data_IF_784291702432
#
_entry.id   IF_784291702432
#
_cell.length_a   1.000
_cell.length_b   1.000
_cell.length_c   1.000
_cell.angle_alpha   90.00
_cell.angle_beta   90.00
_cell.angle_gamma   90.00
#
_symmetry.space_group_name_H-M   'P 1'
#
loop_
_entity.id
_entity.type
_entity.pdbx_description
1 polymer ?
#
# COMPACT_ATOMS: atom_id res chain seq x y z
N UNK A 1 6.61 18.90 21.18
CA UNK A 1 5.83 18.33 21.23
C UNK A 1 5.77 17.57 19.74
N UNK A 2 5.42 18.68 18.96
CA UNK A 2 4.89 18.22 17.62
C UNK A 2 6.19 17.61 16.64
N UNK A 3 7.15 18.67 17.18
CA UNK A 3 8.60 17.47 16.62
C UNK A 3 9.09 15.90 16.66
N UNK A 4 8.74 16.27 18.29
CA UNK A 4 8.72 14.51 18.44
C UNK A 4 7.92 13.77 17.76
N UNK A 5 7.16 14.03 17.83
CA UNK A 5 5.87 13.38 17.15
C UNK A 5 6.62 12.86 15.22
N UNK A 6 6.98 14.09 14.69
CA UNK A 6 7.45 14.47 13.12
C UNK A 6 8.35 13.14 13.14
N UNK A 7 9.76 13.44 14.36
CA UNK A 7 11.02 12.52 14.27
C UNK A 7 10.62 10.93 14.67
N UNK A 8 9.45 10.68 15.53
CA UNK A 8 8.41 9.33 15.70
C UNK A 8 8.26 8.88 14.34
N UNK A 9 7.37 9.70 13.94
CA UNK A 9 6.82 9.22 12.37
C UNK A 9 7.94 8.82 11.29
N UNK A 10 8.82 9.67 11.23
CA UNK A 10 10.02 9.46 10.59
C UNK A 10 10.60 8.34 10.69
N UNK A 11 10.95 8.31 11.67
CA UNK A 11 11.72 6.78 12.13
C UNK A 11 10.95 5.58 12.07
N UNK A 12 9.89 5.67 12.06
CA UNK A 12 8.54 4.22 11.55
C UNK A 12 8.22 4.42 10.28
N UNK A 13 8.21 5.45 9.55
CA UNK A 13 8.50 5.51 7.87
C UNK A 13 9.78 4.40 7.23
N UNK A 14 10.94 5.18 7.80
CA UNK A 14 12.15 4.42 7.32
C UNK A 14 11.70 3.12 7.84
N UNK A 15 11.60 2.56 8.73
CA UNK A 15 11.33 0.70 9.12
C UNK A 15 10.61 0.00 8.41
N UNK A 16 9.31 1.09 8.41
CA UNK A 16 8.62 0.35 7.55
C UNK A 16 8.89 0.20 5.94
N UNK A 17 9.89 0.84 5.54
CA UNK A 17 10.30 0.52 4.30
C UNK A 17 11.45 0.18 4.16
N UNK A 18 12.26 -0.19 5.44
CA UNK A 18 13.50 -1.32 5.33
C UNK A 18 12.43 -2.64 5.46
N UNK A 19 11.25 -2.68 5.95
CA UNK A 19 10.82 -4.28 6.15
C UNK A 19 9.93 -4.71 4.74
N UNK A 20 9.70 -3.40 4.45
CA UNK A 20 9.09 -4.02 2.65
C UNK A 20 9.90 -4.34 2.03
N UNK A 21 11.08 -3.76 1.72
CA UNK A 21 12.54 -4.01 1.18
C UNK A 21 12.99 -5.88 1.36
N UNK A 22 12.80 -6.04 3.04
CA UNK A 22 13.16 -7.21 3.27
C UNK A 22 12.48 -8.44 2.94
N UNK A 23 11.22 -7.45 3.65
CA UNK A 23 9.71 -9.09 3.02
C UNK A 23 9.55 -9.03 1.70
N UNK A 24 9.98 -7.73 0.52
CA UNK A 24 9.43 -8.31 -0.94
C UNK A 24 10.11 -7.84 -1.30
N UNK A 25 11.52 -8.27 -2.03
CA UNK A 25 13.13 -7.80 -2.05
C UNK A 25 13.12 -7.28 -3.80
N UNK A 26 11.82 -7.91 -4.42
CA UNK A 26 11.91 -7.49 -5.72
C UNK A 26 11.36 -6.44 -6.11
N UNK A 27 10.85 -5.33 -5.10
CA UNK A 27 10.38 -4.33 -5.60
C UNK A 27 11.62 -3.66 -5.94
N UNK A 28 13.37 -3.63 -5.37
CA UNK A 28 14.04 -3.03 -5.71
C UNK A 28 14.45 -3.02 -6.77
N UNK A 29 14.48 -4.25 -7.28
CA UNK A 29 14.75 -4.29 -9.15
C UNK A 29 13.52 -3.17 -9.82
N UNK A 30 12.32 -2.54 -9.35
CA UNK A 30 11.67 -1.48 -10.49
C UNK A 30 11.44 -0.59 -9.47
N UNK A 31 11.85 0.02 -8.01
CA UNK A 31 11.53 1.35 -7.62
C UNK A 31 13.38 1.48 -6.34
N UNK A 32 13.98 2.68 -6.90
CA UNK A 32 14.43 2.94 -5.45
C UNK A 32 13.87 3.19 -4.35
N UNK A 33 14.90 2.97 -3.18
CA UNK A 33 14.24 3.31 -2.09
C UNK A 33 13.60 4.50 -1.26
N UNK A 34 14.24 5.36 -1.99
CA UNK A 34 13.57 6.33 -1.98
C UNK A 34 11.92 6.83 -2.48
N UNK A 35 11.52 6.17 -3.83
CA UNK A 35 10.28 6.09 -4.37
C UNK A 35 9.26 5.34 -3.47
N UNK A 36 10.24 4.04 -2.98
CA UNK A 36 9.18 3.21 -1.45
C UNK A 36 9.09 3.95 -0.65
N UNK A 37 10.00 4.62 0.06
CA UNK A 37 9.19 5.83 1.00
C UNK A 37 8.76 7.03 0.90
N UNK A 38 8.53 7.09 -0.39
CA UNK A 38 7.74 8.38 -0.91
C UNK A 38 6.15 7.74 -0.96
N UNK A 39 6.06 5.82 -1.34
CA UNK A 39 4.78 5.44 -1.49
C UNK A 39 4.38 5.32 -0.06
N UNK A 40 5.09 4.86 0.96
CA UNK A 40 5.03 4.43 2.07
C UNK A 40 4.33 5.56 3.11
N UNK A 41 4.92 6.78 2.81
CA UNK A 41 4.26 8.13 3.85
C UNK A 41 3.18 8.13 2.68
N UNK A 42 3.03 8.65 1.73
CA UNK A 42 1.67 8.63 1.45
C UNK A 42 0.45 7.61 1.95
N UNK A 43 0.65 6.28 1.56
CA UNK A 43 -0.36 5.01 2.40
C UNK A 43 -0.61 5.33 3.81
N UNK A 44 0.51 5.87 4.64
CA UNK A 44 0.75 6.24 6.09
C UNK A 44 -0.29 7.00 6.21
N UNK A 45 -0.18 8.37 5.30
CA UNK A 45 -1.23 9.82 5.65
C UNK A 45 -2.49 8.71 5.14
N UNK A 46 -2.61 8.02 3.91
CA UNK A 46 -3.97 7.57 3.64
C UNK A 46 -4.61 6.50 4.61
N UNK A 47 -4.02 5.89 5.72
CA UNK A 47 -4.60 5.16 6.26
C UNK A 47 -4.70 5.99 7.74
N UNK A 48 -4.20 6.56 7.97
CA UNK A 48 -4.12 7.63 9.67
C UNK A 48 -5.36 8.33 8.89
N UNK A 49 -5.91 9.05 7.49
CA UNK A 49 -7.26 9.71 7.38
C UNK A 49 -8.54 8.55 7.59
N UNK A 50 -8.34 7.01 7.62
CA UNK A 50 -8.69 6.22 7.33
C UNK A 50 -9.02 5.35 8.85
N UNK A 51 -8.47 5.49 10.01
CA UNK A 51 -8.35 5.00 11.00
C UNK A 51 -7.65 3.55 11.29
N UNK A 52 -6.99 3.53 10.11
CA UNK A 52 -6.34 2.43 9.83
C UNK A 52 -4.87 2.32 10.37
N UNK A 53 -4.26 1.79 11.62
CA UNK A 53 -3.24 1.87 12.78
C UNK A 53 -2.53 0.79 12.77
N UNK A 54 -2.76 -0.16 12.68
CA UNK A 54 -1.55 -1.12 12.16
C UNK A 54 -0.46 -1.05 11.00
N UNK A 55 0.61 -1.39 11.54
CA UNK A 55 1.40 -0.50 10.75
C UNK A 55 1.97 -1.94 9.53
N UNK A 56 1.65 -3.23 9.41
CA UNK A 56 1.16 -3.92 9.24
C UNK A 56 0.39 -3.79 7.54
N UNK A 57 -1.03 -3.34 8.10
CA UNK A 57 -1.63 -3.03 7.07
C UNK A 57 -1.60 -1.71 6.21
N UNK A 58 -0.18 -0.22 6.55
CA UNK A 58 -0.10 0.41 5.67
C UNK A 58 1.20 0.00 4.85
N UNK A 59 1.43 -1.29 5.28
CA UNK A 59 3.06 -2.27 4.71
C UNK A 59 2.33 -3.04 3.65
N UNK A 60 0.95 -3.53 3.62
CA UNK A 60 0.16 -4.48 2.89
C UNK A 60 -0.58 -3.33 1.89
N UNK A 61 -1.00 -2.22 1.92
CA UNK A 61 -1.49 -1.52 1.26
C UNK A 61 -0.52 -0.48 0.25
N UNK A 62 1.08 -0.03 0.86
CA UNK A 62 2.15 0.11 0.11
C UNK A 62 2.24 -0.56 -0.95
N UNK A 63 2.43 -2.23 -0.68
CA UNK A 63 3.13 -3.01 -1.76
C UNK A 63 1.87 -3.09 -2.55
N UNK A 64 0.75 -3.15 -2.55
CA UNK A 64 -0.33 -3.07 -3.64
C UNK A 64 -0.40 -1.96 -4.64
N UNK A 65 0.06 -0.68 -4.11
CA UNK A 65 0.43 0.55 -5.06
C UNK A 65 1.70 0.64 -5.35
N UNK A 66 2.79 -0.17 -5.11
CA UNK A 66 3.85 -0.60 -5.97
C UNK A 66 3.59 -1.06 -7.04
N UNK A 67 3.11 -2.47 -6.48
CA UNK A 67 2.85 -3.64 -7.39
C UNK A 67 2.00 -3.10 -8.62
N UNK A 68 1.02 -2.39 -8.54
CA UNK A 68 -0.06 -1.75 -9.46
C UNK A 68 0.66 -0.73 -10.17
N UNK A 69 1.66 -0.10 -9.69
CA UNK A 69 1.89 1.18 -10.21
C UNK A 69 1.13 2.97 -9.82
N UNK A 70 0.61 2.61 -8.96
CA UNK A 70 -0.85 3.31 -8.47
C UNK A 70 -0.62 3.49 -7.26
N UNK A 71 -1.34 4.76 -6.49
CA UNK A 71 -1.72 4.34 -5.37
C UNK A 71 -2.88 4.24 -4.55
N UNK A 72 -3.16 3.33 -3.76
CA UNK A 72 -4.65 2.80 -3.80
C UNK A 72 -5.33 3.37 -3.45
N UNK A 73 -5.61 4.31 -3.22
CA UNK A 73 -6.63 5.54 -2.97
C UNK A 73 -7.28 6.26 -4.75
N UNK A 74 -6.15 5.64 -5.67
CA UNK A 74 -6.43 6.05 -6.82
C UNK A 74 -6.81 4.65 -7.84
N UNK A 75 -6.11 3.57 -7.32
CA UNK A 75 -6.07 2.57 -8.13
C UNK A 75 -7.37 2.09 -8.87
N UNK A 76 -8.51 2.14 -8.28
CA UNK A 76 -9.27 2.05 -8.57
C UNK A 76 -10.54 2.76 -9.22
N UNK A 77 -10.73 3.01 -10.53
CA UNK A 77 -11.69 3.87 -11.20
C UNK A 77 -13.16 4.16 -10.86
N UNK A 78 -13.20 2.97 -10.10
CA UNK A 78 -14.61 2.78 -9.69
C UNK A 78 -15.08 3.47 -8.54
N UNK A 79 -13.95 3.63 -7.97
CA UNK A 79 -13.53 4.32 -6.47
C UNK A 79 -14.31 3.03 -5.35
N UNK A 80 -13.83 1.58 -5.74
CA UNK A 80 -14.71 1.17 -4.11
C UNK A 80 -13.98 0.70 -3.34
N UNK A 81 -12.34 0.72 -3.86
CA UNK A 81 -11.15 0.75 -2.69
C UNK A 81 -11.44 2.02 -2.17
N UNK A 82 -11.45 3.43 -2.68
CA UNK A 82 -11.31 4.60 -1.66
C UNK A 82 -12.78 4.38 -0.38
N UNK A 83 -14.14 3.78 -1.55
CA UNK A 83 -15.37 3.66 -0.32
C UNK A 83 -14.94 2.68 1.09
N UNK A 84 -14.10 1.62 0.65
CA UNK A 84 -13.85 0.42 1.85
C UNK A 84 -12.87 1.41 2.72
N UNK A 85 -11.90 1.79 2.12
CA UNK A 85 -11.41 2.57 3.20
C UNK A 85 -11.85 3.86 4.04
N UNK A 86 -12.84 4.34 3.66
CA UNK A 86 -13.53 5.07 4.33
C UNK A 86 -14.55 4.42 4.89
N UNK A 87 -14.62 3.29 4.87
CA UNK A 87 -16.00 2.61 5.41
C UNK A 87 -15.27 2.31 7.26
N UNK A 88 -16.82 2.34 8.18
CA UNK A 88 -16.62 1.53 9.96
C UNK A 88 -16.53 0.16 10.16
N UNK A 89 -15.80 -0.19 9.15
CA UNK A 89 -15.29 -2.13 8.90
C UNK A 89 -14.27 -2.28 9.91
N UNK A 90 -13.58 -3.48 10.04
CA UNK A 90 -12.61 -3.77 10.88
C UNK A 90 -11.27 -3.62 10.26
N UNK A 91 -10.31 -2.95 10.26
CA UNK A 91 -8.80 -2.82 9.33
C UNK A 91 -8.80 -4.61 8.96
N UNK A 92 -8.77 -5.22 9.62
CA UNK A 92 -8.70 -6.65 8.58
C UNK A 92 -9.70 -6.59 7.77
N UNK A 93 -10.82 -6.50 7.74
CA UNK A 93 -12.01 -6.38 6.90
C UNK A 93 -11.53 -5.81 5.39
N UNK A 94 -11.33 -4.70 6.36
CA UNK A 94 -10.95 -3.54 4.88
C UNK A 94 -9.70 -4.04 3.88
N UNK A 95 -8.76 -4.76 4.58
CA UNK A 95 -7.62 -5.32 3.65
C UNK A 95 -8.15 -6.49 2.82
N UNK A 96 -9.25 -7.39 3.45
CA UNK A 96 -9.87 -8.38 3.18
C UNK A 96 -10.67 -7.89 1.65
N UNK A 97 -11.53 -7.39 1.85
CA UNK A 97 -12.29 -6.39 0.70
C UNK A 97 -11.14 -5.58 -0.68
N UNK A 98 -10.31 -5.08 0.39
CA UNK A 98 -9.43 -4.16 -0.79
C UNK A 98 -8.71 -5.26 -1.66
N UNK A 99 -8.10 -6.40 -0.88
CA UNK A 99 -7.30 -7.59 -2.04
C UNK A 99 -8.29 -7.82 -2.88
N UNK A 100 -9.69 -8.15 -2.60
CA UNK A 100 -10.86 -8.94 -3.44
C UNK A 100 -10.97 -7.76 -4.37
N UNK A 101 -11.20 -6.81 -4.04
CA UNK A 101 -11.07 -5.70 -4.91
C UNK A 101 -10.23 -5.35 -6.36
N UNK A 102 -8.88 -5.44 -5.57
CA UNK A 102 -7.12 -5.63 -6.09
C UNK A 102 -7.17 -6.54 -7.66
N UNK A 103 -7.68 -7.96 -6.62
CA UNK A 103 -7.97 -8.81 -7.74
C UNK A 103 -8.82 -9.15 -8.94
N UNK A 104 -9.94 -8.49 -8.86
CA UNK A 104 -10.92 -8.49 -9.60
C UNK A 104 -10.38 -6.82 -10.63
N UNK A 105 -9.75 -6.05 -9.74
CA UNK A 105 -9.37 -5.17 -10.87
C UNK A 105 -8.30 -6.09 -12.12
N UNK A 106 -7.04 -6.73 -11.44
CA UNK A 106 -6.07 -7.78 -12.15
C UNK A 106 -6.91 -8.45 -13.12
N UNK A 107 -7.66 -8.95 -12.58
CA UNK A 107 -8.32 -10.09 -13.84
C UNK A 107 -9.26 -9.59 -15.01
N UNK A 108 -9.56 -8.32 -14.77
CA UNK A 108 -10.01 -7.44 -15.67
C UNK A 108 -9.88 -6.75 -16.71
N UNK A 109 -7.87 -7.55 -16.26
CA UNK A 109 -6.89 -5.86 -17.26
C UNK A 109 -6.81 -4.63 -17.32
N UNK A 110 -7.66 -3.89 -15.60
CA UNK A 110 -7.71 -2.67 -15.27
C UNK A 110 -6.42 -2.10 -14.84
N UNK A 111 -5.65 -3.32 -13.86
CA UNK A 111 -4.74 -2.94 -13.52
C UNK A 111 -3.78 -4.16 -13.76
N UNK A 112 -2.38 -4.08 -13.55
CA UNK A 112 -1.33 -5.62 -13.95
C UNK A 112 -0.25 -5.67 -12.33
N UNK A 113 0.08 -6.35 -11.67
CA UNK A 113 1.11 -7.19 -10.62
C UNK A 113 2.15 -6.75 -11.51
N UNK A 114 3.46 -5.90 -11.17
CA UNK A 114 4.68 -5.55 -11.84
C UNK A 114 5.31 -6.79 -11.12
N UNK A 115 4.95 -6.72 -10.41
CA UNK A 115 6.05 -8.27 -9.24
C UNK A 115 6.11 -9.57 -9.54
N UNK A 116 4.75 -10.18 -10.43
CA UNK A 116 4.40 -11.48 -10.79
C UNK A 116 5.53 -11.57 -11.92
N UNK A 117 6.10 -12.50 -11.85
CA UNK A 117 7.01 -13.12 -13.06
C UNK A 117 6.14 -13.43 -14.61
N UNK A 118 6.42 -13.41 -15.51
CA UNK A 118 5.42 -13.94 -16.28
C UNK A 118 5.72 -14.96 -16.36
N UNK A 119 4.30 -15.66 -16.47
CA UNK A 119 4.04 -16.83 -16.31
C UNK A 119 4.16 -16.87 -18.11
N UNK A 120 4.95 -18.05 -18.06
CA UNK A 120 5.05 -18.08 -19.73
C UNK A 120 4.21 -19.59 -19.64
N UNK A 121 3.23 -19.68 -20.85
CA UNK A 121 2.23 -20.16 -20.88
C UNK A 121 2.39 -21.96 -20.98
#
# INVERSE_FOLDING_TARGET
MREMIAQKDQKLLSQLTDEILETTPIISDYYSRDIIHKAVSRCYEICKQNNIIETRSIGILTIYSLACGKMIDILDPERKIPSILESEIAEMEKLYYIQERVNLLEQQGVIQNKFEEPHND
#
